data_IF_032647405379
#
_entry.id   IF_032647405379
#
_cell.length_a   1.000
_cell.length_b   1.000
_cell.length_c   1.000
_cell.angle_alpha   90.00
_cell.angle_beta   90.00
_cell.angle_gamma   90.00
#
_symmetry.space_group_name_H-M   'P 1'
#
loop_
_entity.id
_entity.type
_entity.pdbx_description
1 polymer ?
#
# COMPACT_ATOMS: atom_id res chain seq x y z
N UNK A 1 15.29 -70.45 -63.23
CA UNK A 1 15.55 -68.95 -64.18
C UNK A 1 14.29 -67.95 -63.07
N UNK A 2 12.94 -68.96 -63.12
CA UNK A 2 11.87 -68.40 -62.73
C UNK A 2 11.67 -67.96 -61.09
N UNK A 3 12.48 -68.91 -60.58
CA UNK A 3 12.00 -69.42 -58.97
C UNK A 3 12.87 -68.43 -58.52
N UNK A 4 14.36 -67.79 -59.20
CA UNK A 4 14.82 -66.18 -59.12
C UNK A 4 14.56 -65.11 -58.79
N UNK A 5 13.65 -65.17 -60.33
CA UNK A 5 13.32 -63.98 -60.64
C UNK A 5 11.80 -64.14 -59.42
N UNK A 6 11.19 -64.84 -58.97
CA UNK A 6 10.28 -64.58 -58.46
C UNK A 6 10.49 -64.48 -57.28
N UNK A 7 11.63 -65.14 -56.40
CA UNK A 7 12.37 -64.55 -55.11
C UNK A 7 12.93 -62.83 -55.17
N UNK A 8 13.43 -62.86 -56.22
CA UNK A 8 13.91 -60.63 -56.43
C UNK A 8 13.16 -59.98 -56.39
N UNK A 9 11.83 -60.48 -56.58
CA UNK A 9 10.98 -59.63 -57.25
C UNK A 9 10.26 -59.38 -55.58
N UNK A 10 9.78 -60.71 -54.92
CA UNK A 10 9.58 -60.40 -53.43
C UNK A 10 10.34 -59.88 -52.53
N UNK A 11 11.48 -59.66 -52.64
CA UNK A 11 12.42 -58.85 -51.91
C UNK A 11 12.75 -57.42 -52.49
N UNK A 12 12.33 -57.22 -53.81
CA UNK A 12 11.95 -55.50 -54.36
C UNK A 12 11.01 -55.04 -53.49
N UNK A 13 9.74 -55.89 -53.60
CA UNK A 13 8.67 -55.55 -53.19
C UNK A 13 8.46 -55.06 -51.31
N UNK A 14 9.04 -55.79 -50.78
CA UNK A 14 9.45 -55.98 -49.34
C UNK A 14 10.25 -54.67 -48.89
N UNK A 15 11.31 -54.34 -49.94
CA UNK A 15 12.60 -53.28 -49.68
C UNK A 15 11.62 -52.01 -50.69
N UNK A 16 10.63 -51.78 -51.18
CA UNK A 16 9.49 -50.84 -51.39
C UNK A 16 8.44 -50.12 -50.59
N UNK A 17 8.17 -51.49 -49.72
CA UNK A 17 7.43 -51.26 -48.70
C UNK A 17 8.16 -50.77 -47.30
N UNK A 18 9.28 -51.22 -46.66
CA UNK A 18 9.99 -50.73 -45.63
C UNK A 18 11.01 -49.38 -45.85
N UNK A 19 11.12 -49.34 -47.23
CA UNK A 19 11.23 -47.57 -47.98
C UNK A 19 10.32 -46.81 -47.67
N UNK A 20 8.86 -46.62 -47.78
CA UNK A 20 7.99 -46.41 -47.66
C UNK A 20 7.42 -46.21 -46.28
N UNK A 21 7.38 -46.63 -45.22
CA UNK A 21 7.34 -46.90 -44.14
C UNK A 21 8.31 -45.94 -43.10
N UNK A 22 9.52 -46.10 -43.74
CA UNK A 22 10.94 -45.45 -43.51
C UNK A 22 10.71 -43.64 -43.62
N UNK A 23 9.67 -43.81 -45.21
CA UNK A 23 10.04 -41.85 -45.58
C UNK A 23 8.29 -41.50 -44.47
N UNK A 24 7.81 -42.41 -44.55
CA UNK A 24 6.45 -41.84 -43.52
C UNK A 24 6.75 -41.40 -42.18
N UNK A 25 8.11 -42.36 -41.60
CA UNK A 25 8.54 -41.67 -40.18
C UNK A 25 9.24 -40.82 -39.93
N UNK A 26 10.11 -40.85 -41.14
CA UNK A 26 11.01 -39.50 -40.72
C UNK A 26 9.98 -38.52 -40.82
N UNK A 27 9.19 -37.94 -41.81
CA UNK A 27 7.81 -37.30 -42.02
C UNK A 27 7.34 -36.72 -40.70
N UNK A 28 7.13 -37.99 -40.18
CA UNK A 28 6.34 -37.87 -38.64
C UNK A 28 7.69 -37.26 -37.51
N UNK A 29 8.78 -37.74 -37.69
CA UNK A 29 9.80 -37.23 -36.94
C UNK A 29 9.82 -35.40 -37.11
N UNK A 30 10.11 -35.11 -38.46
CA UNK A 30 10.32 -33.62 -38.84
C UNK A 30 9.25 -33.13 -38.28
N UNK A 31 7.36 -33.05 -38.44
CA UNK A 31 6.81 -32.47 -37.76
C UNK A 31 6.87 -32.62 -36.05
N UNK A 32 7.39 -33.94 -35.67
CA UNK A 32 7.14 -33.56 -34.43
C UNK A 32 8.38 -32.77 -33.96
N UNK A 33 9.70 -32.58 -34.64
CA UNK A 33 10.48 -31.82 -34.02
C UNK A 33 10.56 -30.40 -34.43
N UNK A 34 9.77 -29.96 -35.45
CA UNK A 34 8.80 -28.61 -35.74
C UNK A 34 7.86 -28.63 -34.34
N UNK A 35 7.14 -28.86 -34.18
CA UNK A 35 5.94 -29.01 -33.24
C UNK A 35 7.33 -28.96 -31.82
N UNK A 36 7.93 -29.61 -31.51
CA UNK A 36 9.01 -29.27 -30.53
C UNK A 36 9.38 -28.04 -30.26
N UNK A 37 9.87 -27.85 -31.47
CA UNK A 37 10.68 -26.10 -31.74
C UNK A 37 9.71 -25.20 -30.89
N UNK A 38 8.78 -25.12 -32.01
CA UNK A 38 7.54 -24.33 -31.59
C UNK A 38 6.98 -23.97 -30.25
N UNK A 39 7.22 -25.19 -29.33
CA UNK A 39 6.93 -25.31 -28.09
C UNK A 39 7.53 -24.76 -27.04
N UNK A 40 9.18 -25.04 -27.24
CA UNK A 40 9.95 -24.40 -26.66
C UNK A 40 10.09 -22.74 -26.67
N UNK A 41 9.89 -22.75 -28.20
CA UNK A 41 10.02 -21.03 -28.16
C UNK A 41 9.22 -19.97 -27.13
N UNK A 42 7.37 -20.89 -27.48
CA UNK A 42 6.65 -20.44 -26.82
C UNK A 42 6.73 -20.36 -25.31
N UNK A 43 7.25 -21.59 -24.83
CA UNK A 43 7.52 -21.54 -23.20
C UNK A 43 8.48 -20.38 -23.03
N UNK A 44 9.51 -20.56 -23.90
CA UNK A 44 10.27 -19.36 -23.17
C UNK A 44 10.14 -18.11 -23.47
N UNK A 45 8.67 -17.39 -24.40
CA UNK A 45 8.04 -15.70 -24.42
C UNK A 45 7.67 -15.84 -23.24
N UNK A 46 6.45 -17.00 -23.10
CA UNK A 46 5.87 -16.80 -22.03
C UNK A 46 6.43 -16.89 -20.35
N UNK A 47 7.60 -17.75 -20.72
CA UNK A 47 8.62 -17.36 -19.29
C UNK A 47 8.93 -15.94 -19.08
N UNK A 48 9.04 -15.38 -20.21
CA UNK A 48 9.76 -14.07 -20.39
C UNK A 48 8.67 -13.28 -19.94
N UNK A 49 7.05 -13.44 -20.79
CA UNK A 49 6.24 -12.74 -20.02
C UNK A 49 5.84 -12.68 -18.35
N UNK A 50 5.85 -13.67 -17.77
CA UNK A 50 5.78 -14.14 -16.79
C UNK A 50 6.78 -13.07 -15.11
N UNK A 51 8.35 -12.90 -15.99
CA UNK A 51 9.10 -12.50 -15.37
C UNK A 51 8.79 -10.66 -15.07
N UNK A 52 8.32 -10.71 -16.49
CA UNK A 52 8.12 -8.99 -16.92
C UNK A 52 6.74 -8.74 -15.90
N UNK A 53 5.58 -9.47 -15.09
CA UNK A 53 4.35 -9.69 -14.81
C UNK A 53 4.68 -9.32 -13.70
N UNK A 54 5.85 -10.40 -13.53
CA UNK A 54 6.17 -10.42 -11.43
C UNK A 54 7.08 -9.08 -11.41
N UNK A 55 7.66 -8.38 -11.80
CA UNK A 55 8.31 -7.12 -11.85
C UNK A 55 7.45 -6.02 -11.46
N UNK A 56 6.30 -6.26 -12.51
CA UNK A 56 5.36 -4.79 -12.35
C UNK A 56 4.32 -5.27 -11.36
N UNK A 57 3.86 -6.30 -11.06
CA UNK A 57 3.28 -6.41 -9.52
C UNK A 57 3.81 -6.42 -8.61
N UNK A 58 4.93 -6.93 -8.39
CA UNK A 58 6.17 -6.16 -7.20
C UNK A 58 5.81 -4.72 -7.14
N UNK A 59 6.50 -3.60 -8.05
CA UNK A 59 6.90 -2.36 -7.98
C UNK A 59 5.20 -1.83 -7.87
N UNK A 60 4.41 -2.75 -8.48
CA UNK A 60 2.75 -1.56 -7.75
C UNK A 60 2.62 -2.19 -6.58
N UNK A 61 3.15 -3.33 -5.69
CA UNK A 61 2.51 -3.04 -4.51
C UNK A 61 3.40 -2.35 -3.89
N UNK A 62 4.40 -2.40 -3.92
CA UNK A 62 5.57 -1.32 -3.47
C UNK A 62 5.42 0.12 -3.31
N UNK A 63 4.62 0.96 -4.84
CA UNK A 63 4.03 1.96 -4.64
C UNK A 63 2.59 2.36 -3.87
N UNK A 64 1.53 0.94 -3.63
CA UNK A 64 0.18 1.43 -3.05
C UNK A 64 1.05 1.28 -1.70
N UNK A 65 1.73 0.32 -1.02
CA UNK A 65 2.21 0.66 0.36
C UNK A 65 2.86 2.16 0.41
N UNK A 66 3.68 2.51 -0.17
CA UNK A 66 4.13 3.94 -0.01
C UNK A 66 3.14 4.88 0.15
N UNK A 67 2.00 4.86 -1.19
CA UNK A 67 0.78 5.68 -1.10
C UNK A 67 -0.17 5.68 0.17
N UNK A 68 -0.04 4.74 0.41
CA UNK A 68 -1.00 4.09 1.92
C UNK A 68 -1.00 5.10 3.20
N UNK A 69 0.64 4.94 3.34
CA UNK A 69 1.56 5.66 4.26
C UNK A 69 1.48 6.74 4.48
N UNK A 70 1.38 7.99 3.11
CA UNK A 70 1.12 9.17 2.94
C UNK A 70 0.28 9.27 3.16
N UNK A 71 -0.81 8.49 2.80
CA UNK A 71 -2.23 8.90 3.07
C UNK A 71 -2.86 9.23 4.50
N UNK A 72 -2.35 8.01 5.28
CA UNK A 72 -2.52 7.51 6.55
C UNK A 72 -1.55 8.78 7.75
N UNK A 73 -0.36 9.45 7.26
CA UNK A 73 0.05 10.42 7.62
C UNK A 73 -1.03 11.60 7.71
N UNK A 74 -1.09 12.38 6.35
CA UNK A 74 -2.05 12.98 5.41
C UNK A 74 -3.57 12.97 6.64
N UNK A 75 -3.93 11.93 6.91
CA UNK A 75 -5.16 11.71 7.43
C UNK A 75 -5.07 12.03 9.16
N UNK A 76 -3.80 11.50 10.14
CA UNK A 76 -3.43 12.35 11.00
C UNK A 76 -3.12 13.42 11.42
N UNK A 77 -2.47 14.10 10.44
CA UNK A 77 -2.60 15.81 10.40
C UNK A 77 -3.55 16.12 10.32
N UNK A 78 -4.46 15.86 9.49
CA UNK A 78 -5.56 16.38 9.25
C UNK A 78 -6.83 16.52 10.77
N UNK A 79 -6.50 14.96 11.48
CA UNK A 79 -7.03 14.95 12.79
C UNK A 79 -6.82 15.68 13.69
N UNK A 80 -5.56 15.94 13.96
CA UNK A 80 -5.01 17.00 14.68
C UNK A 80 -5.44 18.18 14.74
N UNK A 81 -5.19 18.86 13.27
CA UNK A 81 -5.50 20.16 13.02
C UNK A 81 -7.50 20.46 13.07
N UNK A 82 -8.01 19.13 12.88
CA UNK A 82 -9.18 19.07 13.29
C UNK A 82 -9.82 19.41 14.89
N UNK A 83 -9.12 18.69 15.85
CA UNK A 83 -9.18 18.66 17.21
C UNK A 83 -8.99 20.87 17.56
N UNK A 84 -7.56 20.74 17.07
CA UNK A 84 -7.23 22.10 17.43
C UNK A 84 -7.83 22.72 17.07
N UNK A 85 -8.13 23.13 15.81
CA UNK A 85 -9.69 24.10 15.56
C UNK A 85 -10.66 23.80 16.92
N UNK A 86 -11.53 23.12 17.18
CA UNK A 86 -12.57 22.88 18.06
C UNK A 86 -12.13 23.07 19.33
N UNK A 87 -10.34 22.87 19.87
CA UNK A 87 -9.95 22.87 21.19
C UNK A 87 -9.97 25.23 21.27
N UNK A 88 -9.89 25.42 20.15
CA UNK A 88 -9.39 26.94 19.99
C UNK A 88 -10.83 27.27 19.87
N UNK A 89 -11.76 27.13 19.46
CA UNK A 89 -12.96 27.66 19.36
C UNK A 89 -13.89 27.29 21.00
N UNK A 90 -13.56 26.15 21.61
CA UNK A 90 -14.21 26.14 22.87
C UNK A 90 -13.19 27.07 23.59
N UNK A 91 -11.83 27.53 23.91
CA UNK A 91 -11.02 28.61 24.57
C UNK A 91 -11.48 29.52 24.27
N UNK A 92 -11.74 30.01 22.99
CA UNK A 92 -12.42 31.69 22.72
C UNK A 92 -13.70 32.24 22.99
N UNK A 93 -15.16 31.59 23.06
CA UNK A 93 -16.06 30.88 23.76
C UNK A 93 -15.90 30.96 25.35
N UNK A 94 -14.96 30.61 25.91
CA UNK A 94 -14.98 30.67 27.28
C UNK A 94 -14.51 32.13 27.53
N UNK A 95 -13.49 32.28 26.94
CA UNK A 95 -12.72 33.90 26.94
C UNK A 95 -13.84 34.64 27.19
N UNK A 96 -14.59 34.79 26.08
CA UNK A 96 -16.14 35.44 25.79
C UNK A 96 -16.98 36.05 26.89
N UNK A 97 -17.21 34.68 27.49
CA UNK A 97 -18.10 34.23 28.59
C UNK A 97 -17.23 35.07 30.06
N UNK A 98 -16.10 34.99 30.37
CA UNK A 98 -15.54 35.64 31.02
C UNK A 98 -15.54 37.19 31.13
N UNK A 99 -15.06 37.10 30.21
CA UNK A 99 -14.89 39.24 29.57
C UNK A 99 -16.25 39.59 29.88
N UNK A 100 -17.51 38.71 29.39
CA UNK A 100 -18.82 39.31 29.73
C UNK A 100 -18.88 39.48 31.07
N UNK A 101 -18.48 38.40 31.91
CA UNK A 101 -18.90 38.54 33.28
C UNK A 101 -18.16 39.60 33.99
N UNK A 102 -16.91 39.52 33.49
CA UNK A 102 -16.27 40.86 34.20
C UNK A 102 -16.35 42.77 34.06
N UNK A 103 -17.50 42.44 32.63
CA UNK A 103 -17.48 43.63 32.43
C UNK A 103 -19.51 43.85 33.09
N UNK A 104 -19.73 42.83 33.51
CA UNK A 104 -21.17 42.63 34.42
C UNK A 104 -21.27 42.50 35.84
N UNK A 105 -19.99 41.79 35.97
CA UNK A 105 -20.15 41.80 37.49
C UNK A 105 -19.04 42.18 38.54
N UNK A 106 -19.03 43.29 39.02
CA UNK A 106 -17.93 43.99 40.02
C UNK A 106 -17.21 42.83 40.46
N UNK A 107 -16.05 42.69 40.63
CA UNK A 107 -14.86 41.26 41.62
C UNK A 107 -14.80 40.48 40.87
N UNK A 108 -14.85 39.91 39.66
CA UNK A 108 -14.85 39.12 38.62
C UNK A 108 -13.26 39.52 37.88
N UNK A 109 -11.81 38.50 38.68
CA UNK A 109 -10.47 38.97 38.15
C UNK A 109 -10.40 38.64 36.31
N UNK A 110 -10.34 37.09 36.72
CA UNK A 110 -9.93 36.66 34.94
C UNK A 110 -10.15 34.64 35.70
N UNK A 111 -9.24 33.56 34.51
CA UNK A 111 -9.04 32.82 34.62
C UNK A 111 -7.39 32.55 35.28
N UNK A 112 -7.38 31.47 36.09
CA UNK A 112 -6.13 31.28 36.79
C UNK A 112 -5.20 31.06 35.96
N UNK A 113 -5.18 30.65 34.31
CA UNK A 113 -4.22 30.68 34.07
C UNK A 113 -3.84 31.92 33.22
N UNK A 114 -4.84 32.59 33.23
CA UNK A 114 -4.32 34.32 32.53
C UNK A 114 -3.59 35.24 33.94
N UNK A 115 -3.74 34.73 35.05
CA UNK A 115 -3.43 35.55 36.48
C UNK A 115 -2.21 35.05 36.72
N UNK A 116 -1.40 34.03 36.50
CA UNK A 116 0.26 33.72 37.18
C UNK A 116 0.89 32.46 35.48
N UNK A 117 2.28 32.96 35.80
CA UNK A 117 3.10 32.42 34.79
C UNK A 117 4.28 32.07 35.68
N UNK A 118 4.57 30.89 34.87
CA UNK A 118 5.69 30.17 35.99
C UNK A 118 7.29 30.94 36.03
N UNK A 119 8.30 30.70 36.88
CA UNK A 119 9.45 31.64 36.72
C UNK A 119 10.03 31.41 35.84
N UNK A 120 10.31 29.76 35.24
CA UNK A 120 10.68 28.92 34.73
C UNK A 120 10.03 28.11 33.67
N UNK A 121 10.50 28.22 32.39
CA UNK A 121 9.64 27.66 31.61
C UNK A 121 9.55 25.94 31.69
N UNK A 122 10.88 25.27 32.10
CA UNK A 122 10.82 24.06 32.86
C UNK A 122 9.88 23.68 33.49
N UNK A 123 9.07 24.48 34.58
CA UNK A 123 7.93 23.85 35.22
C UNK A 123 6.35 24.29 34.69
N UNK A 124 6.42 24.56 33.66
CA UNK A 124 4.92 24.40 33.02
C UNK A 124 4.35 23.23 33.16
N UNK A 125 5.01 22.09 32.62
CA UNK A 125 4.49 20.69 32.55
C UNK A 125 3.92 20.71 34.02
N UNK A 126 4.58 20.93 35.34
CA UNK A 126 5.01 20.64 36.75
C UNK A 126 3.42 21.69 36.76
N UNK A 127 3.18 22.77 36.71
CA UNK A 127 2.52 23.75 37.29
C UNK A 127 0.97 22.90 36.27
N UNK A 128 0.73 22.81 35.00
CA UNK A 128 0.05 22.55 34.72
C UNK A 128 -1.04 21.19 35.27
N UNK A 129 -0.28 20.06 35.73
CA UNK A 129 -0.49 18.66 36.42
C UNK A 129 -0.56 19.05 37.34
N UNK A 130 -0.14 19.78 38.28
CA UNK A 130 -0.37 20.24 39.78
C UNK A 130 -1.92 21.15 39.62
N UNK A 131 -2.14 22.09 38.55
CA UNK A 131 -3.00 23.07 38.56
C UNK A 131 -4.47 22.38 37.76
N UNK A 132 -4.35 21.54 37.03
CA UNK A 132 -5.13 20.68 36.44
C UNK A 132 -6.39 21.19 35.99
N UNK A 133 -7.57 21.07 36.45
CA UNK A 133 -8.89 21.52 36.44
C UNK A 133 -8.98 23.18 37.35
N UNK A 134 -7.86 23.59 37.64
CA UNK A 134 -7.91 24.90 38.61
C UNK A 134 -7.23 25.81 37.70
N UNK A 135 -6.53 25.32 36.52
CA UNK A 135 -6.28 26.23 35.34
C UNK A 135 -6.92 26.78 34.90
N UNK A 136 -8.31 26.52 34.73
CA UNK A 136 -9.74 27.33 34.38
C UNK A 136 -10.10 27.66 34.87
N UNK A 137 -10.61 27.88 36.61
CA UNK A 137 -10.98 28.19 37.71
C UNK A 137 -10.87 30.12 37.40
N UNK A 138 -12.16 30.02 37.51
CA UNK A 138 -12.14 31.80 37.41
C UNK A 138 -11.93 32.60 38.73
N UNK A 139 -11.17 33.59 39.01
CA UNK A 139 -11.14 34.27 40.62
C UNK A 139 -12.06 35.36 40.28
N UNK A 140 -12.35 35.06 41.73
CA UNK A 140 -13.43 35.98 42.27
C UNK A 140 -13.13 36.81 43.53
N UNK A 141 -13.64 38.30 43.92
CA UNK A 141 -13.05 38.42 45.56
C UNK A 141 -14.59 38.11 46.24
N UNK A 142 -15.19 37.91 45.80
CA UNK A 142 -16.42 37.72 46.76
C UNK A 142 -17.31 36.81 46.64
N UNK A 143 -17.66 35.61 47.75
CA UNK A 143 -18.26 34.39 47.48
C UNK A 143 -19.71 34.56 47.09
N UNK A 144 -20.85 36.02 46.95
CA UNK A 144 -21.95 36.17 47.55
C UNK A 144 -22.79 35.33 46.16
#
# INVERSE_FOLDING_TARGET
LDSEINRKTGVEEQLKKINLQKDEAVKRKDKLMDHLKSSQLALDDQNRIKEELRKDVGSSKEKIAEKQRELEYVREQLGDARVDKHEDSRRKKKQEVVESFKKQVPGVYDRMINMCQPTHKRYNVAVTKVLGKYMEAIIVDTEK
#
